data_IF_359805762121
#
_entry.id   IF_359805762121
#
_cell.length_a   1.000
_cell.length_b   1.000
_cell.length_c   1.000
_cell.angle_alpha   90.00
_cell.angle_beta   90.00
_cell.angle_gamma   90.00
#
_symmetry.space_group_name_H-M   'P 1'
#
loop_
_entity.id
_entity.type
_entity.pdbx_description
1 polymer ?
#
# COMPACT_ATOMS: atom_id res chain seq x y z
N UNK A 1 -22.54 8.77 0.97
CA UNK A 1 -22.53 7.49 0.62
C UNK A 1 -23.51 7.08 1.70
N UNK A 2 -24.63 5.72 1.63
CA UNK A 2 -25.28 5.58 2.60
C UNK A 2 -25.18 4.88 4.31
N UNK A 3 -25.27 5.18 5.01
CA UNK A 3 -25.17 4.41 6.34
C UNK A 3 -25.95 3.43 6.54
N UNK A 4 -25.51 2.01 5.69
CA UNK A 4 -25.55 0.29 5.76
C UNK A 4 -25.25 0.30 6.85
N UNK A 5 -26.09 -0.51 7.67
CA UNK A 5 -26.20 -0.78 8.73
C UNK A 5 -24.44 -1.66 9.22
N UNK A 6 -23.60 -1.20 9.80
CA UNK A 6 -22.39 -2.20 9.63
C UNK A 6 -22.62 -3.11 10.84
N UNK A 7 -22.57 -4.28 10.52
CA UNK A 7 -23.02 -5.21 11.40
C UNK A 7 -21.37 -5.43 12.19
N UNK A 8 -21.16 -5.17 13.57
CA UNK A 8 -19.90 -5.78 14.36
C UNK A 8 -19.30 -7.03 14.43
N UNK A 9 -18.50 -7.54 13.79
CA UNK A 9 -18.05 -8.88 14.00
C UNK A 9 -16.61 -9.01 14.74
N UNK A 10 -16.77 -10.27 15.67
CA UNK A 10 -15.29 -10.27 16.71
C UNK A 10 -14.03 -10.64 15.60
N UNK A 11 -13.44 -10.71 16.37
CA UNK A 11 -12.05 -11.41 15.41
C UNK A 11 -12.41 -12.59 15.04
N UNK A 12 -12.82 -13.80 16.15
CA UNK A 12 -13.05 -15.17 16.00
C UNK A 12 -13.90 -15.53 14.97
N UNK A 13 -14.98 -14.18 14.40
CA UNK A 13 -15.85 -14.59 13.40
C UNK A 13 -15.01 -14.53 12.38
N UNK A 14 -14.14 -13.17 12.11
CA UNK A 14 -13.40 -12.83 10.93
C UNK A 14 -12.54 -14.16 10.32
N UNK A 15 -11.76 -14.68 11.87
CA UNK A 15 -11.22 -16.30 11.29
C UNK A 15 -11.97 -17.05 10.90
N UNK A 16 -13.19 -17.66 11.61
CA UNK A 16 -13.98 -18.27 10.72
C UNK A 16 -14.27 -18.32 9.39
N UNK A 17 -14.83 -16.89 9.05
CA UNK A 17 -14.86 -16.27 7.81
C UNK A 17 -14.07 -16.73 6.62
N UNK A 18 -12.93 -16.45 7.03
CA UNK A 18 -11.71 -16.84 6.22
C UNK A 18 -11.06 -18.05 6.14
N UNK A 19 -11.71 -18.81 7.22
CA UNK A 19 -11.18 -20.29 7.30
C UNK A 19 -12.09 -21.02 6.28
N UNK A 20 -13.31 -20.50 6.60
CA UNK A 20 -14.98 -21.17 5.88
C UNK A 20 -14.89 -20.63 4.23
N UNK A 21 -14.62 -19.47 3.86
CA UNK A 21 -14.33 -19.13 2.82
C UNK A 21 -13.12 -19.04 1.98
N UNK A 22 -12.88 -19.79 0.79
CA UNK A 22 -11.99 -19.56 0.11
C UNK A 22 -11.65 -18.77 -0.97
N UNK A 23 -12.18 -17.75 -0.93
CA UNK A 23 -11.97 -16.70 -1.81
C UNK A 23 -12.39 -15.36 -0.74
N UNK A 24 -11.12 -14.66 -0.08
CA UNK A 24 -10.97 -13.65 0.40
C UNK A 24 -9.74 -12.82 -0.30
N UNK A 25 -10.16 -11.60 -0.42
CA UNK A 25 -9.19 -10.40 -0.57
C UNK A 25 -9.09 -9.09 0.21
N UNK A 26 -8.05 -8.92 0.93
CA UNK A 26 -8.19 -7.55 1.63
C UNK A 26 -7.69 -6.10 0.79
N UNK A 27 -8.80 -5.57 1.10
CA UNK A 27 -8.61 -3.94 1.00
C UNK A 27 -7.75 -3.45 1.73
N UNK A 28 -6.71 -2.70 1.96
CA UNK A 28 -5.67 -2.18 2.71
C UNK A 28 -4.95 -0.69 2.14
N UNK A 29 -5.34 0.17 3.02
CA UNK A 29 -5.14 1.30 3.03
C UNK A 29 -3.80 1.56 3.86
N UNK A 30 -3.62 3.32 4.14
CA UNK A 30 -2.50 4.25 4.35
C UNK A 30 -2.31 3.84 6.05
N UNK A 31 -3.58 3.22 7.14
CA UNK A 31 -3.66 3.00 8.16
C UNK A 31 -2.59 1.81 8.39
N UNK A 32 -2.00 0.72 7.43
CA UNK A 32 -0.89 -0.44 7.58
C UNK A 32 -0.17 0.10 7.94
N UNK A 33 0.78 1.29 7.11
CA UNK A 33 1.81 2.25 6.93
C UNK A 33 2.18 3.02 8.32
N UNK A 34 1.13 3.08 9.03
CA UNK A 34 0.75 4.27 9.42
C UNK A 34 2.09 4.07 10.89
N UNK A 35 1.52 3.37 11.48
CA UNK A 35 2.54 2.25 12.89
C UNK A 35 3.94 2.48 12.39
N UNK A 36 4.88 2.84 13.58
CA UNK A 36 6.39 2.57 13.82
C UNK A 36 7.00 1.29 13.29
N UNK A 37 7.60 0.50 12.07
CA UNK A 37 8.38 1.36 12.06
C UNK A 37 8.75 2.22 10.53
N UNK A 38 7.11 2.07 10.31
CA UNK A 38 6.98 2.63 8.50
C UNK A 38 6.99 3.99 8.67
N UNK A 39 5.86 4.51 9.32
CA UNK A 39 5.51 6.09 9.83
C UNK A 39 4.79 6.84 9.00
N UNK A 40 4.43 6.16 7.80
CA UNK A 40 3.96 6.90 6.42
C UNK A 40 2.58 7.24 6.90
N UNK A 41 2.43 8.94 6.81
CA UNK A 41 1.31 9.28 7.04
C UNK A 41 0.26 8.96 5.95
N UNK A 42 -1.07 9.32 6.71
CA UNK A 42 -2.18 9.19 6.09
C UNK A 42 -2.70 9.85 4.90
N UNK A 43 -3.16 9.50 4.09
CA UNK A 43 -4.02 10.31 2.89
C UNK A 43 -4.41 11.83 4.15
N UNK A 44 -5.04 11.69 5.00
CA UNK A 44 -5.99 12.65 5.67
C UNK A 44 -4.80 13.86 6.51
N UNK A 45 -4.02 12.79 7.20
CA UNK A 45 -2.82 14.06 7.58
C UNK A 45 -1.76 13.77 6.53
N UNK A 46 -1.38 13.81 5.74
CA UNK A 46 -0.62 14.71 4.76
C UNK A 46 -1.78 15.92 4.22
N UNK A 47 -3.07 15.55 4.26
CA UNK A 47 -4.02 17.14 3.40
C UNK A 47 -3.41 18.16 4.66
N UNK A 48 -3.88 17.55 6.16
CA UNK A 48 -3.57 18.50 7.04
C UNK A 48 -2.18 19.26 7.05
N UNK A 49 -0.80 18.32 6.88
CA UNK A 49 0.11 18.52 6.71
C UNK A 49 0.62 20.26 5.53
N UNK A 50 0.10 19.55 4.75
CA UNK A 50 0.09 20.43 3.27
C UNK A 50 -0.89 21.54 3.49
N UNK A 51 -2.33 21.90 4.20
CA UNK A 51 -2.66 22.58 4.44
C UNK A 51 -2.06 24.08 5.37
N UNK A 52 -1.06 23.12 6.15
CA UNK A 52 0.02 24.15 7.28
C UNK A 52 0.73 24.52 6.66
N UNK A 53 1.36 23.81 5.63
CA UNK A 53 3.02 23.93 5.07
C UNK A 53 2.39 25.37 3.70
N UNK A 54 1.29 25.19 3.19
CA UNK A 54 0.73 26.29 2.42
C UNK A 54 0.58 27.63 3.25
N UNK A 55 -0.60 27.53 4.48
CA UNK A 55 -0.58 28.85 5.19
C UNK A 55 0.74 29.62 5.21
N UNK A 56 1.35 28.73 5.51
CA UNK A 56 2.98 29.30 6.12
C UNK A 56 3.62 29.86 5.00
N UNK A 57 3.52 29.26 4.42
CA UNK A 57 4.19 29.92 3.15
C UNK A 57 3.98 30.84 2.42
N UNK A 58 2.57 31.01 2.41
CA UNK A 58 1.65 32.20 1.41
C UNK A 58 1.59 33.12 3.05
N UNK A 59 1.42 32.52 4.29
CA UNK A 59 1.71 33.89 5.55
C UNK A 59 0.84 35.01 5.02
N UNK A 60 -1.32 34.66 4.95
CA UNK A 60 -2.10 35.18 4.64
C UNK A 60 -2.31 36.54 5.69
N UNK A 61 -3.19 37.11 6.13
CA UNK A 61 -3.44 38.22 7.19
C UNK A 61 -4.81 37.78 7.38
N UNK A 62 -5.40 36.52 7.41
CA UNK A 62 -6.32 36.02 7.40
C UNK A 62 -6.27 34.46 8.16
N UNK A 63 -7.12 34.26 9.57
CA UNK A 63 -6.67 33.18 10.13
C UNK A 63 -6.79 31.28 9.02
N UNK A 64 -6.20 30.38 9.84
CA UNK A 64 -6.38 28.97 9.01
C UNK A 64 -7.13 28.75 8.33
N UNK A 65 -8.52 28.79 9.08
CA UNK A 65 -9.72 27.90 8.67
C UNK A 65 -10.72 28.86 7.72
N UNK A 66 -10.52 30.28 7.70
CA UNK A 66 -11.21 31.08 6.80
C UNK A 66 -10.34 30.80 5.81
N UNK A 67 -9.24 31.35 5.14
CA UNK A 67 -8.07 30.68 4.48
C UNK A 67 -8.08 29.28 3.77
N UNK A 68 -8.47 28.42 4.06
CA UNK A 68 -8.81 26.81 4.01
C UNK A 68 -9.79 26.72 3.24
N UNK A 69 -10.61 27.37 3.86
CA UNK A 69 -11.81 27.31 2.75
C UNK A 69 -12.72 28.70 1.99
N UNK A 70 -11.78 29.27 1.97
CA UNK A 70 -11.52 30.11 0.49
C UNK A 70 -10.77 29.24 -0.67
N UNK A 71 -9.66 28.61 -0.31
CA UNK A 71 -9.31 27.67 -1.26
C UNK A 71 -10.01 26.64 -1.63
N UNK A 72 -10.62 25.97 -0.83
CA UNK A 72 -11.58 24.74 -0.81
C UNK A 72 -12.49 25.18 -2.40
N UNK A 73 -13.17 26.60 -2.03
CA UNK A 73 -14.04 26.74 -2.92
C UNK A 73 -13.76 26.82 -4.36
N UNK A 74 -12.69 26.61 -4.29
CA UNK A 74 -12.02 26.27 -5.67
C UNK A 74 -11.58 24.70 -6.31
N UNK A 75 -11.71 24.76 -5.26
CA UNK A 75 -11.65 22.65 -6.00
C UNK A 75 -12.47 21.94 -6.39
N UNK A 76 -12.33 21.18 -7.52
CA UNK A 76 -13.51 20.84 -8.50
C UNK A 76 -13.84 19.74 -7.71
N UNK A 77 -14.74 19.17 -7.40
CA UNK A 77 -15.34 18.08 -7.26
C UNK A 77 -15.19 17.86 -5.38
N UNK A 78 -14.83 16.52 -5.32
CA UNK A 78 -14.54 16.17 -4.04
C UNK A 78 -13.20 15.34 -3.51
N UNK A 79 -12.39 16.30 -4.19
CA UNK A 79 -10.90 15.76 -4.16
C UNK A 79 -9.68 16.37 -3.27
N UNK A 80 -10.13 16.44 -2.11
CA UNK A 80 -9.45 17.30 -1.33
C UNK A 80 -7.90 16.50 -1.36
N UNK A 81 -7.36 15.54 -1.16
CA UNK A 81 -6.47 15.14 -1.26
C UNK A 81 -5.36 15.43 -2.69
N UNK A 82 -6.14 15.61 -4.02
CA UNK A 82 -5.47 15.77 -5.17
C UNK A 82 -5.35 17.75 -4.99
N UNK A 83 -6.22 18.53 -4.75
CA UNK A 83 -6.28 20.00 -4.62
C UNK A 83 -5.04 19.73 -3.70
N UNK A 84 -5.03 19.74 -2.05
CA UNK A 84 -3.53 20.01 -1.41
C UNK A 84 -2.43 19.52 -1.86
N UNK A 85 -2.53 18.49 -2.61
CA UNK A 85 -1.05 17.77 -2.94
C UNK A 85 -0.81 18.48 -4.03
N UNK A 86 -1.37 19.05 -5.17
CA UNK A 86 -1.46 20.18 -6.35
C UNK A 86 -1.05 21.33 -5.85
N UNK A 87 -1.69 21.87 -4.76
CA UNK A 87 -1.13 23.54 -4.47
C UNK A 87 0.30 23.49 -3.68
N UNK A 88 0.28 22.54 -3.37
CA UNK A 88 1.90 22.53 -2.17
C UNK A 88 2.98 22.08 -3.11
N UNK A 89 2.63 21.16 -4.19
CA UNK A 89 3.62 20.17 -4.72
C UNK A 89 3.09 20.59 -6.44
N UNK A 90 2.98 21.74 -7.49
CA UNK A 90 2.19 22.05 -8.51
C UNK A 90 2.65 21.13 -9.74
N UNK A 91 4.63 20.67 -9.86
CA UNK A 91 4.40 19.49 -10.68
C UNK A 91 4.39 18.55 -10.26
N UNK A 92 4.46 17.19 -11.72
CA UNK A 92 4.29 16.29 -11.41
C UNK A 92 6.24 15.32 -10.83
N UNK A 93 7.35 16.32 -11.23
CA UNK A 93 8.01 16.01 -10.39
C UNK A 93 8.20 16.05 -9.09
N UNK A 94 7.82 17.37 -8.61
CA UNK A 94 7.86 17.59 -7.19
C UNK A 94 6.97 16.98 -6.32
N UNK A 95 5.72 16.19 -6.59
CA UNK A 95 4.93 14.86 -6.01
C UNK A 95 5.41 14.40 -5.98
N UNK A 96 5.80 13.59 -7.04
CA UNK A 96 6.94 12.06 -7.01
C UNK A 96 7.80 12.09 -5.96
N UNK A 97 9.41 13.61 -5.96
CA UNK A 97 9.90 13.49 -4.92
C UNK A 97 9.60 13.00 -3.78
N UNK A 98 8.20 14.33 -3.64
CA UNK A 98 8.04 14.05 -2.02
C UNK A 98 7.42 12.58 -1.70
N UNK A 99 7.15 11.96 -2.73
CA UNK A 99 6.00 10.28 -2.30
C UNK A 99 7.45 9.78 -1.95
N UNK A 100 8.43 9.86 -2.59
CA UNK A 100 9.35 8.90 -2.40
C UNK A 100 10.21 9.39 -1.35
N UNK A 101 10.26 10.60 -0.74
CA UNK A 101 10.71 10.98 0.74
C UNK A 101 9.91 10.49 1.95
N UNK A 102 8.46 10.30 1.56
CA UNK A 102 7.77 9.88 2.08
C UNK A 102 8.01 8.58 2.58
N UNK A 103 8.51 7.53 1.85
CA UNK A 103 8.90 6.15 1.94
C UNK A 103 9.87 5.34 1.88
N UNK A 104 11.20 6.83 1.57
CA UNK A 104 12.32 5.91 1.53
C UNK A 104 12.94 5.36 2.80
N UNK A 105 13.16 5.36 3.86
CA UNK A 105 13.40 4.61 4.98
C UNK A 105 12.38 4.10 5.54
N UNK A 106 10.88 3.95 5.13
CA UNK A 106 10.14 3.09 5.70
C UNK A 106 10.28 1.61 5.66
N UNK A 107 10.00 0.73 6.96
CA UNK A 107 10.21 -0.58 6.71
C UNK A 107 9.04 -1.21 6.99
N UNK A 108 8.76 -3.05 7.13
CA UNK A 108 7.35 -2.87 6.73
C UNK A 108 7.28 -3.33 8.54
N UNK A 109 5.94 -2.83 8.58
CA UNK A 109 5.27 -2.97 10.41
C UNK A 109 5.14 -4.13 10.04
N UNK A 110 5.11 -4.46 11.54
CA UNK A 110 4.70 -6.18 11.82
C UNK A 110 3.26 -6.75 11.65
N UNK A 111 2.64 -5.69 10.79
CA UNK A 111 1.02 -5.86 10.67
C UNK A 111 1.41 -6.46 8.68
N UNK A 112 2.13 -5.59 8.02
CA UNK A 112 2.77 -5.89 6.92
C UNK A 112 3.45 -7.66 6.83
N UNK A 113 4.16 -7.79 8.02
CA UNK A 113 4.56 -9.17 7.94
C UNK A 113 3.66 -10.63 8.18
N UNK A 114 2.91 -10.32 9.36
CA UNK A 114 1.99 -11.05 9.10
C UNK A 114 0.87 -10.44 8.10
N UNK A 115 0.25 -10.27 7.25
CA UNK A 115 -0.49 -10.02 6.28
C UNK A 115 0.23 -10.84 5.33
N UNK A 116 1.53 -11.06 5.15
CA UNK A 116 2.11 -11.48 4.19
C UNK A 116 2.36 -13.02 3.90
N UNK A 117 2.47 -13.28 5.78
CA UNK A 117 2.24 -14.71 6.00
C UNK A 117 1.04 -15.36 5.77
N UNK A 118 0.05 -14.81 6.04
CA UNK A 118 -1.60 -15.38 5.55
C UNK A 118 -1.64 -15.22 4.03
N UNK A 119 -1.00 -14.38 2.92
CA UNK A 119 -0.95 -14.71 1.98
C UNK A 119 -0.06 -15.99 1.57
N UNK A 120 1.08 -16.04 1.98
CA UNK A 120 1.48 -16.86 1.71
C UNK A 120 1.30 -18.25 1.75
N UNK A 121 0.56 -18.61 3.52
CA UNK A 121 -0.22 -19.46 3.80
C UNK A 121 -1.68 -20.02 3.16
N UNK A 122 -1.92 -18.63 1.99
CA UNK A 122 -2.89 -19.19 1.32
C UNK A 122 -4.43 -18.60 1.75
N UNK A 123 -4.61 -18.16 2.84
CA UNK A 123 -5.87 -17.56 3.88
C UNK A 123 -6.31 -16.46 2.92
N UNK A 124 -5.15 -15.52 2.90
CA UNK A 124 -5.82 -14.26 1.89
C UNK A 124 -5.17 -14.21 0.69
N UNK A 125 -5.09 -14.74 -0.04
CA UNK A 125 -4.12 -14.92 -1.16
C UNK A 125 -3.93 -13.54 -2.19
N UNK A 126 -4.97 -12.71 -1.67
CA UNK A 126 -4.66 -11.45 -2.85
C UNK A 126 -5.13 -10.36 -1.65
N UNK A 127 -4.40 -9.19 -2.29
CA UNK A 127 -4.59 -7.78 -1.60
C UNK A 127 -4.22 -6.76 -2.52
N UNK A 128 -5.93 -5.63 -2.55
CA UNK A 128 -5.60 -4.65 -3.30
C UNK A 128 -5.65 -3.67 -2.10
N UNK A 129 -4.47 -2.61 -2.71
CA UNK A 129 -3.92 -1.49 -2.09
C UNK A 129 -3.47 0.13 -2.65
N UNK A 130 -4.18 1.05 -2.20
CA UNK A 130 -4.48 2.20 -3.14
C UNK A 130 -2.70 3.04 -1.98
N UNK A 131 -1.76 1.99 -1.71
CA UNK A 131 -0.86 2.75 -0.82
C UNK A 131 0.33 2.98 -1.98
N UNK A 132 1.04 3.72 -1.74
CA UNK A 132 2.38 4.28 -2.61
C UNK A 132 3.48 3.22 -2.34
N UNK A 133 3.86 2.90 -1.15
CA UNK A 133 4.65 2.39 -0.48
C UNK A 133 5.03 1.19 -1.26
N UNK A 134 6.02 0.12 -0.99
CA UNK A 134 6.13 -1.12 -1.49
C UNK A 134 6.41 -2.26 0.09
N UNK A 135 5.91 -1.71 1.25
CA UNK A 135 5.99 -2.56 2.45
C UNK A 135 5.47 -3.83 2.08
N UNK A 136 4.37 -3.97 2.40
CA UNK A 136 3.98 -5.75 1.78
C UNK A 136 4.75 -6.10 0.89
N UNK A 137 4.83 -5.79 -0.07
CA UNK A 137 6.13 -6.88 -1.38
C UNK A 137 7.84 -7.14 -0.03
N UNK A 138 8.28 -5.59 0.67
CA UNK A 138 9.18 -6.03 1.11
C UNK A 138 9.05 -7.03 2.67
N UNK A 139 7.71 -6.86 2.81
CA UNK A 139 7.69 -8.11 3.92
C UNK A 139 7.90 -9.28 2.95
N UNK A 140 7.09 -9.54 2.07
CA UNK A 140 7.57 -10.81 1.31
C UNK A 140 8.73 -11.01 1.30
N UNK A 141 9.79 -9.95 0.88
CA UNK A 141 11.10 -10.20 0.01
C UNK A 141 12.06 -10.51 1.59
N UNK A 142 11.77 -10.00 2.62
CA UNK A 142 12.58 -9.91 3.82
C UNK A 142 12.21 -10.96 5.15
N UNK A 143 11.30 -11.64 4.93
CA UNK A 143 10.63 -12.99 5.77
C UNK A 143 10.67 -14.48 5.30
N UNK A 144 10.00 -13.60 3.87
CA UNK A 144 9.18 -15.62 3.26
C UNK A 144 10.42 -15.80 2.55
N UNK A 145 9.94 -16.74 1.87
CA UNK A 145 10.78 -17.50 0.76
C UNK A 145 9.80 -17.50 -0.55
N UNK A 146 8.93 -17.47 -1.15
CA UNK A 146 7.54 -17.44 -1.90
C UNK A 146 7.48 -16.09 -2.32
N UNK A 147 7.47 -15.11 -3.81
CA UNK A 147 7.23 -13.74 -3.64
C UNK A 147 5.56 -13.52 -4.46
N UNK A 148 4.81 -12.67 -4.10
CA UNK A 148 3.79 -12.37 -4.71
C UNK A 148 4.12 -11.88 -5.83
N UNK A 149 3.17 -11.39 -6.96
CA UNK A 149 3.04 -10.81 -8.11
C UNK A 149 2.18 -9.56 -7.70
N UNK A 150 3.05 -8.74 -8.13
CA UNK A 150 2.64 -7.28 -8.46
C UNK A 150 1.78 -6.68 -9.36
N UNK A 151 0.63 -6.60 -9.61
CA UNK A 151 -0.11 -5.91 -10.59
C UNK A 151 -0.22 -4.43 -10.07
N UNK A 152 0.18 -4.02 -11.14
CA UNK A 152 -0.21 -2.34 -11.76
C UNK A 152 -2.05 -2.19 -12.25
N UNK A 153 -2.73 -1.56 -11.75
CA UNK A 153 -3.90 -1.16 -11.87
C UNK A 153 -4.20 -0.74 -13.89
N UNK A 154 -3.03 -0.53 -14.54
CA UNK A 154 -3.22 -0.92 -15.49
C UNK A 154 -2.60 -1.65 -16.05
N UNK A 155 -1.75 -3.07 -15.60
CA UNK A 155 -1.54 -4.05 -16.27
C UNK A 155 -2.61 -5.04 -16.21
N UNK A 156 -3.79 -4.76 -15.72
CA UNK A 156 -4.36 -5.71 -15.83
C UNK A 156 -5.28 -5.95 -17.30
N UNK A 157 -4.54 -6.78 -17.72
CA UNK A 157 -5.06 -7.14 -19.13
C UNK A 157 -6.38 -8.24 -18.90
N UNK A 158 -7.67 -8.35 -19.79
CA UNK A 158 -8.49 -8.88 -19.71
C UNK A 158 -8.50 -10.38 -19.28
N UNK A 159 -7.52 -10.74 -19.57
CA UNK A 159 -7.12 -12.34 -19.46
C UNK A 159 -6.67 -12.53 -17.75
N UNK A 160 -6.47 -11.25 -16.96
CA UNK A 160 -5.78 -11.65 -15.69
C UNK A 160 -6.57 -12.07 -14.95
N UNK A 161 -6.37 -13.42 -14.45
CA UNK A 161 -7.44 -14.37 -13.73
C UNK A 161 -6.49 -14.19 -12.20
N UNK A 162 -7.14 -13.92 -11.13
CA UNK A 162 -6.32 -13.39 -9.78
C UNK A 162 -7.06 -15.31 -9.39
N UNK A 163 -5.76 -16.37 -9.36
CA UNK A 163 -6.47 -17.66 -9.24
C UNK A 163 -5.42 -17.83 -7.46
N UNK A 164 -6.50 -18.91 -6.97
CA UNK A 164 -5.80 -19.18 -5.22
C UNK A 164 -4.70 -19.74 -5.51
N UNK A 165 -3.71 -20.03 -6.63
CA UNK A 165 -2.35 -20.55 -6.56
C UNK A 165 -1.01 -19.62 -6.39
N UNK A 166 -1.54 -18.72 -6.58
CA UNK A 166 -0.40 -17.39 -6.59
C UNK A 166 -0.74 -16.17 -5.60
N UNK A 167 0.04 -16.17 -4.85
CA UNK A 167 -0.51 -14.73 -3.90
C UNK A 167 0.08 -13.77 -4.66
N UNK A 168 -1.31 -12.53 -4.48
CA UNK A 168 -0.97 -11.05 -5.60
C UNK A 168 -1.43 -9.72 -4.62
N UNK A 169 -0.30 -8.47 -5.18
CA UNK A 169 -0.31 -7.57 -4.46
C UNK A 169 -0.48 -6.69 -5.57
N UNK A 170 -2.26 -6.27 -5.43
CA UNK A 170 -2.81 -5.38 -6.79
C UNK A 170 -2.90 -4.13 -6.30
N UNK A 171 -2.03 -2.64 -6.78
CA UNK A 171 -1.54 -1.66 -6.84
C UNK A 171 -2.95 -0.91 -7.55
N UNK A 172 -3.50 -0.19 -6.57
CA UNK A 172 -5.20 0.81 -7.29
C UNK A 172 -4.88 1.92 -7.45
N UNK A 173 -3.19 2.28 -7.26
CA UNK A 173 -3.01 3.76 -7.69
C UNK A 173 -2.85 4.02 -9.41
N UNK A 174 -3.20 5.54 -9.51
CA UNK A 174 -3.53 5.68 -11.05
C UNK A 174 -2.44 6.72 -10.88
N UNK A 175 -2.24 7.42 -12.56
CA UNK A 175 -1.45 8.01 -12.96
C UNK A 175 -0.11 8.72 -12.22
N UNK A 176 -0.61 9.34 -10.80
CA UNK A 176 0.35 10.16 -10.16
C UNK A 176 2.13 9.54 -10.15
N UNK A 177 1.85 8.60 -10.48
CA UNK A 177 3.08 7.62 -9.93
C UNK A 177 3.78 6.78 -10.85
N UNK A 178 3.12 6.87 -12.08
CA UNK A 178 3.28 5.48 -13.08
C UNK A 178 4.56 5.46 -13.41
N UNK A 179 5.30 6.53 -13.84
CA UNK A 179 6.74 6.32 -14.47
C UNK A 179 8.00 6.37 -12.83
N UNK A 180 8.20 5.35 -12.46
CA UNK A 180 9.68 4.87 -12.41
C UNK A 180 10.16 4.61 -10.87
N UNK A 181 8.71 4.51 -10.17
CA UNK A 181 9.25 4.09 -8.56
C UNK A 181 10.10 2.72 -8.58
N UNK A 182 9.28 1.97 -8.89
CA UNK A 182 9.70 0.41 -9.10
C UNK A 182 11.53 0.56 -9.60
N UNK A 183 11.62 1.36 -10.87
CA UNK A 183 13.38 1.37 -11.48
C UNK A 183 14.32 1.34 -10.76
N UNK A 184 13.97 1.90 -9.95
CA UNK A 184 15.03 3.21 -8.39
C UNK A 184 15.64 2.14 -7.29
N UNK A 185 14.45 1.25 -6.94
CA UNK A 185 14.34 0.17 -5.62
C UNK A 185 15.09 -0.96 -5.94
N UNK A 186 14.85 -1.62 -7.30
CA UNK A 186 15.31 -2.45 -7.53
C UNK A 186 16.74 -2.64 -8.18
N UNK A 187 17.35 -1.42 -8.46
CA UNK A 187 18.88 -0.92 -8.97
C UNK A 187 19.69 -0.86 -7.27
N UNK A 188 19.01 -0.21 -6.45
CA UNK A 188 19.50 0.13 -5.43
C UNK A 188 19.80 -1.36 -4.24
N UNK A 189 18.33 -2.08 -4.24
CA UNK A 189 18.47 -3.55 -3.18
C UNK A 189 19.35 -4.16 -3.66
N UNK A 190 19.94 -4.43 -4.68
CA UNK A 190 20.38 -5.27 -5.45
C UNK A 190 22.26 -5.41 -5.27
N UNK A 191 22.27 -4.43 -5.12
CA UNK A 191 24.06 -4.20 -5.22
C UNK A 191 24.38 -3.96 -3.20
N UNK A 192 23.71 -4.22 -2.39
CA UNK A 192 23.43 -3.89 -0.75
C UNK A 192 23.58 -5.25 -0.47
N UNK A 193 22.73 -6.45 -1.11
CA UNK A 193 22.58 -7.75 -0.77
C UNK A 193 23.60 -8.41 -1.21
N UNK A 194 24.46 -8.39 -2.06
CA UNK A 194 24.98 -9.51 -2.42
C UNK A 194 26.23 -9.89 -1.76
N UNK A 195 26.80 -8.89 -0.99
CA UNK A 195 27.20 -9.26 -0.20
C UNK A 195 26.82 -10.22 1.35
N UNK A 196 25.71 -11.20 1.33
CA UNK A 196 25.07 -11.88 2.10
C UNK A 196 24.47 -12.93 1.90
N UNK A 197 24.64 -13.17 0.80
CA UNK A 197 23.86 -14.64 0.24
C UNK A 197 24.69 -15.85 -0.67
N UNK A 198 26.27 -15.59 0.39
CA UNK A 198 26.66 -16.89 -0.26
C UNK A 198 26.97 -18.14 0.73
N UNK A 199 25.55 -18.23 1.26
CA UNK A 199 25.39 -19.12 2.10
C UNK A 199 24.40 -20.10 1.96
N UNK A 200 23.45 -19.86 1.67
CA UNK A 200 22.43 -20.78 1.94
C UNK A 200 21.74 -21.63 0.43
N UNK A 201 21.27 -22.79 1.49
CA UNK A 201 21.24 -24.41 0.58
C UNK A 201 19.06 -24.13 -0.15
N UNK A 202 18.82 -24.51 -0.94
CA UNK A 202 17.51 -24.58 -0.85
C UNK A 202 16.62 -25.61 -0.14
N UNK A 203 15.72 -25.88 0.96
CA UNK A 203 14.88 -26.43 0.93
C UNK A 203 13.20 -26.85 0.30
N UNK A 204 12.81 -28.02 0.14
CA UNK A 204 12.32 -28.33 -1.02
C UNK A 204 10.96 -28.80 -0.05
N UNK A 205 9.81 -27.70 -0.63
CA UNK A 205 8.53 -27.97 0.53
C UNK A 205 7.21 -27.78 -0.58
N UNK A 206 7.24 -28.36 -1.75
CA UNK A 206 6.32 -28.87 -2.46
C UNK A 206 5.35 -29.58 -1.96
N UNK A 207 5.15 -30.35 -0.91
CA UNK A 207 4.71 -31.36 -0.21
C UNK A 207 3.41 -31.01 0.32
N UNK A 208 3.25 -29.62 0.59
CA UNK A 208 1.79 -29.33 1.57
C UNK A 208 0.59 -28.47 0.69
N UNK A 209 1.26 -28.53 -0.42
CA UNK A 209 0.15 -27.87 -1.32
C UNK A 209 -0.68 -28.97 -2.41
N UNK A 210 -0.26 -30.24 -2.27
CA UNK A 210 -1.20 -31.53 -2.50
C UNK A 210 -2.37 -31.62 -1.73
N UNK A 211 -2.58 -31.43 -0.71
CA UNK A 211 -3.40 -32.22 -0.02
C UNK A 211 -4.95 -31.45 0.48
N UNK A 212 -4.86 -30.12 0.15
CA UNK A 212 -6.42 -29.20 0.03
C UNK A 212 -7.13 -29.24 -1.18
N UNK A 213 -6.80 -29.37 -2.01
CA UNK A 213 -7.54 -30.14 -3.61
C UNK A 213 -8.26 -31.02 -3.67
N UNK A 214 -8.63 -31.91 -2.40
CA UNK A 214 -9.35 -33.28 -2.61
C UNK A 214 -9.80 -33.47 -1.38
N UNK A 215 -11.42 -33.03 -0.94
CA UNK A 215 -12.46 -34.02 -0.40
C UNK A 215 -13.38 -32.76 -0.95
#
# INVERSE_FOLDING_TARGET
>A
MAEGDIREASVTQLIRAVDECENYSFLVGAGSSRPAPAEIPTGGELIEMWKTECYDHENPDEDFETWVGTKEKKMDGDNEYGFWFEQRHPTRGERRERIQELVENATPTFGHVLLASLMDEGYVPHVLTPNFDDLLFDAFYLYLEDKPQVIDHRAVAPEFRLTHSESAIVKLHGDYLYDNLQKHRFRNGVESIRRRDEGRAPTDRRRVRANRCGL
#
